data_IF_987807252510
#
_entry.id   IF_987807252510
#
_cell.length_a   1.000
_cell.length_b   1.000
_cell.length_c   1.000
_cell.angle_alpha   90.00
_cell.angle_beta   90.00
_cell.angle_gamma   90.00
#
_symmetry.space_group_name_H-M   'P 1'
#
loop_
_entity.id
_entity.type
_entity.pdbx_description
1 polymer ?
#
# COMPACT_ATOMS: atom_id res chain seq x y z
N UNK A 1 -22.53 -18.21 -28.56
CA UNK A 1 -21.46 -19.09 -28.12
C UNK A 1 -20.32 -17.94 -28.76
N UNK A 2 -20.05 -17.57 -27.45
CA UNK A 2 -18.75 -16.50 -27.13
C UNK A 2 -17.54 -17.09 -27.23
N UNK A 3 -16.54 -17.46 -28.07
CA UNK A 3 -15.49 -17.99 -27.73
C UNK A 3 -14.26 -16.88 -27.27
N UNK A 4 -13.97 -17.35 -25.50
CA UNK A 4 -13.12 -16.32 -24.63
C UNK A 4 -12.17 -17.12 -25.77
N UNK A 5 -11.30 -16.08 -25.98
CA UNK A 5 -10.05 -16.72 -26.30
C UNK A 5 -9.32 -17.21 -24.92
N UNK A 6 -8.42 -18.37 -25.16
CA UNK A 6 -8.00 -18.38 -24.21
C UNK A 6 -6.77 -17.74 -24.06
N UNK A 7 -6.57 -16.85 -23.15
CA UNK A 7 -5.12 -16.08 -22.90
C UNK A 7 -4.79 -16.41 -21.92
N UNK A 8 -3.87 -17.37 -22.34
CA UNK A 8 -3.06 -17.79 -20.90
C UNK A 8 -3.28 -16.95 -19.19
N UNK A 9 -3.93 -17.00 -18.99
CA UNK A 9 -4.12 -15.86 -17.56
C UNK A 9 -3.22 -17.05 -17.05
N UNK A 10 -1.74 -16.23 -16.43
CA UNK A 10 -0.95 -16.49 -15.55
C UNK A 10 -0.86 -17.22 -14.06
N UNK A 11 -1.48 -17.99 -13.76
CA UNK A 11 -1.98 -18.55 -12.89
C UNK A 11 -0.80 -18.50 -11.81
N UNK A 12 -0.64 -18.13 -10.38
CA UNK A 12 0.75 -18.08 -9.57
C UNK A 12 -0.07 -18.79 -8.46
N UNK A 13 1.62 -19.89 -8.33
CA UNK A 13 1.24 -20.77 -7.32
C UNK A 13 1.55 -20.18 -5.70
N UNK A 14 0.47 -20.20 -4.97
CA UNK A 14 1.34 -19.38 -3.45
C UNK A 14 0.75 -20.22 -2.18
N UNK A 15 1.82 -20.29 -1.15
CA UNK A 15 1.18 -20.76 0.16
C UNK A 15 -0.55 -20.24 0.61
N UNK A 16 -0.79 -21.01 1.50
CA UNK A 16 -2.43 -21.00 1.62
C UNK A 16 -1.79 -19.53 2.81
N UNK A 17 -0.69 -19.86 3.48
CA UNK A 17 -0.78 -18.58 4.44
C UNK A 17 -0.53 -17.36 4.14
N UNK A 18 0.53 -17.09 2.66
CA UNK A 18 0.85 -16.15 1.82
C UNK A 18 -0.83 -14.98 1.30
N UNK A 19 -1.76 -16.45 0.75
CA UNK A 19 -2.96 -15.69 0.25
C UNK A 19 -3.75 -15.23 1.34
N UNK A 20 -4.09 -15.98 2.74
CA UNK A 20 -4.77 -15.56 3.67
C UNK A 20 -3.96 -13.72 4.38
N UNK A 21 -2.69 -14.05 4.37
CA UNK A 21 -1.58 -12.94 4.74
C UNK A 21 -2.73 -11.54 3.53
N UNK A 22 -2.44 -12.13 2.06
CA UNK A 22 -2.70 -11.09 1.68
C UNK A 22 -3.87 -10.44 1.57
N UNK A 23 -4.96 -11.42 1.59
CA UNK A 23 -6.50 -11.37 1.87
C UNK A 23 -6.82 -10.27 3.24
N UNK A 24 -6.06 -10.76 4.40
CA UNK A 24 -6.07 -9.51 5.27
C UNK A 24 -5.93 -8.24 5.03
N UNK A 25 -4.79 -8.33 4.53
CA UNK A 25 -3.50 -6.76 4.25
C UNK A 25 -4.61 -6.35 3.52
N UNK A 26 -5.22 -6.58 2.87
CA UNK A 26 -6.26 -5.80 1.61
C UNK A 26 -7.51 -5.47 2.24
N UNK A 27 -8.16 -6.13 3.08
CA UNK A 27 -9.53 -5.62 3.74
C UNK A 27 -8.98 -4.97 4.63
N UNK A 28 -7.79 -4.88 5.50
CA UNK A 28 -7.04 -3.97 6.88
C UNK A 28 -7.09 -2.38 5.74
N UNK A 29 -6.49 -2.42 4.85
CA UNK A 29 -5.91 -1.41 3.91
C UNK A 29 -7.73 -0.71 3.39
N UNK A 30 -8.59 -1.52 2.77
CA UNK A 30 -9.64 -1.04 2.37
C UNK A 30 -10.36 -0.64 3.57
N UNK A 31 -10.18 -0.82 4.68
CA UNK A 31 -11.14 -0.69 6.01
C UNK A 31 -10.35 0.60 6.65
N UNK A 32 -8.92 0.85 6.88
CA UNK A 32 -8.32 2.21 6.34
C UNK A 32 -8.81 3.27 5.72
N UNK A 33 -9.21 2.63 4.47
CA UNK A 33 -9.50 3.59 3.29
C UNK A 33 -8.07 4.15 2.61
N UNK A 34 -7.29 3.56 2.60
CA UNK A 34 -5.87 3.61 2.39
C UNK A 34 -5.99 2.83 0.67
N UNK A 35 -5.09 3.83 -0.64
CA UNK A 35 -4.90 2.74 -1.52
C UNK A 35 -4.14 2.36 -1.24
N UNK A 36 -3.46 1.67 -2.52
CA UNK A 36 -2.23 0.21 -3.11
C UNK A 36 -1.08 0.91 -2.74
N UNK A 37 -0.91 2.20 -3.29
CA UNK A 37 0.28 2.78 -3.37
C UNK A 37 0.46 4.17 -1.98
N UNK A 38 -0.66 4.19 -1.42
CA UNK A 38 -0.69 4.79 0.29
C UNK A 38 0.08 4.20 0.94
N UNK A 39 -0.42 2.65 1.04
CA UNK A 39 -0.21 1.92 1.93
C UNK A 39 1.74 1.35 1.78
N UNK A 40 1.94 1.46 0.43
CA UNK A 40 2.75 1.22 -0.38
C UNK A 40 4.03 2.30 0.25
N UNK A 41 3.46 3.32 0.35
CA UNK A 41 4.17 4.61 0.57
C UNK A 41 4.90 4.32 2.13
N UNK A 42 3.54 4.08 2.73
CA UNK A 42 3.49 4.23 4.42
C UNK A 42 4.71 2.89 5.02
N UNK A 43 4.69 2.49 4.22
CA UNK A 43 5.60 1.34 4.34
C UNK A 43 7.46 1.31 4.13
N UNK A 44 7.17 2.48 3.57
CA UNK A 44 8.57 2.49 2.76
C UNK A 44 9.08 1.91 1.29
N UNK A 45 8.15 1.38 1.12
CA UNK A 45 8.46 0.37 -0.23
C UNK A 45 8.01 1.44 -1.52
N UNK A 46 8.21 0.84 -2.66
CA UNK A 46 8.06 1.63 -4.38
C UNK A 46 6.13 1.16 -4.39
N UNK A 47 5.71 2.56 -5.02
CA UNK A 47 4.56 2.55 -5.35
C UNK A 47 3.75 1.50 -5.83
N UNK A 48 4.40 0.13 -6.69
CA UNK A 48 3.60 -0.54 -6.75
C UNK A 48 3.76 -2.05 -5.82
N UNK A 49 4.52 -1.69 -4.96
CA UNK A 49 4.64 -2.84 -3.92
C UNK A 49 3.27 -3.83 -3.39
N UNK A 50 2.33 -3.22 -2.72
CA UNK A 50 0.75 -3.67 -2.37
C UNK A 50 0.58 -3.96 -3.85
N UNK A 51 0.31 -2.94 -4.87
CA UNK A 51 -0.46 -3.78 -5.98
C UNK A 51 0.00 -5.37 -6.55
N UNK A 52 0.96 -5.14 -6.95
CA UNK A 52 2.02 -6.83 -7.18
C UNK A 52 1.25 -7.83 -6.46
N UNK A 53 1.16 -7.57 -4.97
CA UNK A 53 0.62 -8.77 -4.39
C UNK A 53 -0.46 -8.56 -4.06
N UNK A 54 -1.56 -7.76 -4.13
CA UNK A 54 -2.82 -7.83 -3.84
C UNK A 54 -3.27 -8.30 -5.19
N UNK A 55 -2.64 -8.12 -6.43
CA UNK A 55 -2.95 -9.00 -7.75
C UNK A 55 -2.54 -10.29 -8.19
N UNK A 56 -1.75 -11.00 -6.91
CA UNK A 56 -1.06 -12.15 -7.17
C UNK A 56 -0.13 -11.83 -8.56
N UNK A 57 0.34 -10.90 -8.61
CA UNK A 57 1.41 -11.05 -9.82
C UNK A 57 2.60 -11.56 -9.27
N UNK A 58 3.06 -11.60 -8.16
CA UNK A 58 4.85 -12.60 -8.02
C UNK A 58 4.45 -12.65 -6.26
N UNK A 59 4.76 -13.82 -6.43
CA UNK A 59 5.27 -14.54 -4.78
C UNK A 59 6.25 -14.28 -4.02
N UNK A 60 6.14 -12.91 -3.67
CA UNK A 60 7.08 -12.00 -2.72
C UNK A 60 6.78 -11.90 -1.94
N UNK A 61 7.55 -12.34 -0.66
CA UNK A 61 7.18 -12.74 0.49
C UNK A 61 7.19 -11.24 1.22
N UNK A 62 6.29 -11.01 1.97
CA UNK A 62 6.11 -10.00 2.93
C UNK A 62 7.39 -9.56 4.02
N UNK A 63 7.92 -8.68 4.33
CA UNK A 63 8.70 -9.20 5.03
C UNK A 63 9.00 -8.89 6.69
N UNK A 64 9.30 -8.81 7.23
CA UNK A 64 8.92 -8.80 8.94
C UNK A 64 8.71 -7.69 9.81
N UNK A 65 9.50 -6.22 8.46
CA UNK A 65 9.79 -5.20 9.00
C UNK A 65 8.37 -4.39 8.34
N UNK A 66 7.89 -5.04 7.49
CA UNK A 66 7.03 -4.39 6.75
C UNK A 66 5.33 -4.84 7.79
N UNK A 67 5.30 -5.73 7.83
CA UNK A 67 4.42 -6.37 9.01
C UNK A 67 4.43 -5.59 10.22
N UNK A 68 5.23 -5.58 10.71
CA UNK A 68 5.74 -4.86 11.98
C UNK A 68 4.85 -2.96 11.86
N UNK A 69 5.50 -2.35 10.79
CA UNK A 69 4.42 -1.25 10.08
C UNK A 69 3.14 -1.09 9.89
N UNK A 70 2.99 -1.88 9.16
CA UNK A 70 1.58 -2.22 9.03
C UNK A 70 0.46 -2.19 10.14
N UNK A 71 1.42 -3.39 11.71
CA UNK A 71 0.47 -3.51 12.30
C UNK A 71 0.11 -1.90 13.11
N UNK A 72 0.96 -1.56 13.19
CA UNK A 72 0.56 0.46 13.22
C UNK A 72 -0.20 1.09 13.23
N UNK A 73 0.11 0.79 11.41
CA UNK A 73 -1.27 1.36 10.25
C UNK A 73 -2.25 1.62 10.60
N UNK A 74 -2.71 -0.43 10.98
CA UNK A 74 -3.83 -0.74 11.10
C UNK A 74 -4.48 -1.22 12.52
N UNK A 75 -3.74 -0.43 13.24
CA UNK A 75 -4.00 -0.60 14.65
C UNK A 75 -4.06 -1.88 15.20
N UNK A 76 -3.52 -2.78 14.77
CA UNK A 76 -3.77 -4.37 15.21
C UNK A 76 -2.23 -5.04 16.17
N UNK A 77 -2.44 -6.17 16.67
CA UNK A 77 -1.37 -6.81 17.06
C UNK A 77 -0.36 -7.31 15.68
N UNK A 78 0.83 -7.93 15.63
CA UNK A 78 1.94 -8.14 14.87
C UNK A 78 0.80 -9.76 14.45
N UNK A 79 0.49 -10.53 15.61
CA UNK A 79 -0.22 -12.01 15.53
C UNK A 79 -1.32 -11.84 14.93
N UNK A 80 -2.01 -11.07 14.84
CA UNK A 80 -3.63 -11.48 13.86
C UNK A 80 -2.47 -11.27 11.85
N UNK A 81 -1.95 -11.27 11.42
CA UNK A 81 -1.20 -11.10 10.59
C UNK A 81 -0.75 -12.77 10.24
N UNK A 82 -0.63 -13.86 11.05
CA UNK A 82 -0.07 -14.74 11.43
C UNK A 82 -1.27 -15.64 11.10
N UNK A 83 -2.17 -15.82 10.81
CA UNK A 83 -3.59 -16.68 11.13
C UNK A 83 -2.59 -18.45 10.85
N UNK A 84 -3.59 -19.09 12.00
CA UNK A 84 -3.70 -20.53 11.65
C UNK A 84 -4.30 -21.01 10.91
N UNK A 85 -3.50 -21.44 9.20
CA UNK A 85 -4.16 -22.59 8.32
C UNK A 85 -3.79 -23.80 8.65
N UNK A 86 -5.22 -24.10 8.94
CA UNK A 86 -6.14 -25.75 9.02
C UNK A 86 -6.14 -26.96 7.43
N UNK A 87 -5.03 -27.00 6.65
CA UNK A 87 -5.23 -27.28 5.49
C UNK A 87 -3.55 -28.62 5.32
N UNK A 88 -4.13 -29.56 4.53
CA UNK A 88 -3.49 -30.44 4.16
C UNK A 88 -2.57 -30.07 2.86
N UNK A 89 -2.77 -29.48 1.64
CA UNK A 89 -2.45 -28.75 0.80
C UNK A 89 -1.80 -27.30 1.12
N UNK A 90 -0.58 -27.35 1.00
CA UNK A 90 0.60 -26.05 1.23
C UNK A 90 0.54 -25.07 0.37
N UNK A 91 0.01 -25.60 -0.67
CA UNK A 91 0.07 -24.59 -2.06
C UNK A 91 -1.63 -24.27 -2.99
N UNK A 92 -1.87 -23.16 -3.26
CA UNK A 92 -3.26 -22.89 -4.26
C UNK A 92 -2.53 -22.32 -5.41
N UNK A 93 -3.08 -22.59 -6.53
CA UNK A 93 -3.18 -21.95 -7.74
C UNK A 93 -4.20 -21.31 -7.98
N UNK A 94 -3.85 -19.42 -8.08
CA UNK A 94 -4.39 -18.29 -8.49
C UNK A 94 -4.85 -18.00 -9.41
N UNK A 95 -5.91 -17.46 -10.02
CA UNK A 95 -6.33 -16.48 -10.43
C UNK A 95 -6.70 -15.07 -10.11
N UNK A 96 -6.29 -13.97 -10.25
CA UNK A 96 -7.17 -12.30 -9.59
C UNK A 96 -7.43 -11.45 -11.21
N UNK A 97 -8.81 -11.10 -10.95
CA UNK A 97 -9.14 -10.29 -11.67
C UNK A 97 -9.35 -9.10 -11.14
N UNK A 98 -9.17 -7.92 -11.62
CA UNK A 98 -9.48 -6.25 -10.87
C UNK A 98 -10.73 -5.51 -12.32
N UNK A 99 -11.79 -5.23 -11.84
CA UNK A 99 -12.02 -4.21 -13.34
C UNK A 99 -12.71 -3.09 -12.43
N UNK A 100 -12.75 -2.21 -12.98
CA UNK A 100 -13.40 -1.11 -12.60
C UNK A 100 -15.12 -1.11 -12.94
N UNK A 101 -15.91 -0.62 -12.19
CA UNK A 101 -17.14 -0.76 -12.07
C UNK A 101 -17.77 0.93 -11.85
N UNK A 102 -18.01 1.72 -12.32
CA UNK A 102 -18.21 2.92 -12.09
C UNK A 102 -17.55 3.69 -10.56
N UNK A 103 -17.59 3.83 -9.96
CA UNK A 103 -17.14 4.46 -9.00
C UNK A 103 -16.33 3.69 -7.77
N UNK A 104 -16.41 1.83 -8.15
CA UNK A 104 -15.71 0.64 -7.48
C UNK A 104 -14.77 0.16 -8.42
N UNK A 105 -14.09 -0.65 -7.76
CA UNK A 105 -12.72 -0.99 -8.27
C UNK A 105 -13.25 -3.05 -7.58
N UNK A 106 -13.65 -3.39 -8.48
CA UNK A 106 -13.70 -4.84 -8.19
C UNK A 106 -12.70 -5.95 -8.42
N UNK A 107 -12.33 -6.53 -6.83
CA UNK A 107 -11.20 -7.85 -7.41
C UNK A 107 -12.01 -9.33 -6.99
N UNK A 108 -11.89 -9.62 -7.84
CA UNK A 108 -12.14 -11.05 -7.90
C UNK A 108 -11.08 -12.15 -7.52
N UNK A 109 -10.85 -13.29 -7.08
CA UNK A 109 -9.85 -14.15 -6.98
C UNK A 109 -10.39 -15.62 -7.08
N UNK A 110 -9.58 -16.16 -7.74
CA UNK A 110 -10.37 -17.41 -8.11
C UNK A 110 -9.01 -18.77 -7.86
N UNK A 111 -9.54 -19.78 -6.95
CA UNK A 111 -8.76 -20.86 -6.68
C UNK A 111 -8.51 -21.93 -8.24
N UNK A 112 -7.35 -22.68 -8.82
CA UNK A 112 -7.31 -23.26 -9.55
C UNK A 112 -7.39 -24.93 -9.13
N UNK A 113 -8.03 -25.83 -9.67
CA UNK A 113 -8.40 -26.82 -8.54
C UNK A 113 -7.57 -27.69 -9.68
N UNK A 114 -7.29 -29.17 -9.44
CA UNK A 114 -6.40 -29.74 -10.44
C UNK A 114 -7.30 -30.32 -11.43
N UNK A 115 -8.51 -30.40 -11.52
CA UNK A 115 -8.79 -31.17 -12.57
C UNK A 115 -8.93 -29.55 -13.69
N UNK A 116 -9.09 -28.28 -13.34
CA UNK A 116 -9.12 -26.98 -14.17
C UNK A 116 -10.25 -26.50 -13.70
N UNK A 117 -10.89 -26.87 -12.77
CA UNK A 117 -12.22 -26.40 -12.16
C UNK A 117 -11.75 -25.02 -11.71
N UNK A 118 -12.53 -23.53 -11.95
CA UNK A 118 -12.18 -22.33 -11.04
C UNK A 118 -13.57 -22.07 -9.76
N UNK A 119 -13.05 -21.73 -8.70
CA UNK A 119 -13.52 -21.45 -8.26
C UNK A 119 -13.48 -20.13 -7.22
N UNK A 120 -14.07 -19.02 -7.01
CA UNK A 120 -14.47 -17.82 -6.80
C UNK A 120 -14.14 -17.93 -5.26
N UNK A 121 -12.97 -17.59 -4.39
CA UNK A 121 -12.12 -17.80 -3.15
C UNK A 121 -13.21 -16.58 -2.27
N UNK A 122 -13.05 -15.31 -3.10
CA UNK A 122 -13.88 -14.92 -2.45
C UNK A 122 -13.50 -12.85 -3.58
N UNK A 123 -14.67 -11.97 -3.27
CA UNK A 123 -14.84 -11.01 -4.24
C UNK A 123 -14.80 -9.58 -3.02
N UNK A 124 -13.99 -8.77 -3.32
CA UNK A 124 -14.29 -7.37 -2.60
C UNK A 124 -14.38 -6.23 -3.63
N UNK A 125 -15.08 -5.21 -2.87
CA UNK A 125 -15.39 -4.13 -3.76
C UNK A 125 -14.15 -2.77 -3.16
N UNK A 126 -13.85 -2.40 -3.61
CA UNK A 126 -13.33 -0.93 -3.00
C UNK A 126 -13.62 0.08 -3.73
N UNK A 127 -13.95 1.38 -3.12
CA UNK A 127 -14.08 2.51 -4.01
C UNK A 127 -12.75 3.14 -4.68
N UNK A 128 -12.83 3.56 -5.99
CA UNK A 128 -11.89 3.87 -6.92
C UNK A 128 -11.08 4.93 -6.12
N UNK A 129 -9.78 4.62 -5.66
CA UNK A 129 -9.08 5.98 -4.94
C UNK A 129 -8.81 6.34 -5.87
N UNK A 130 -8.68 6.58 -7.13
CA UNK A 130 -8.40 8.11 -8.23
C UNK A 130 -10.01 8.77 -7.84
N UNK A 131 -10.92 8.56 -7.85
CA UNK A 131 -12.29 9.28 -7.72
C UNK A 131 -12.47 9.68 -5.58
N UNK A 132 -11.82 9.30 -5.42
CA UNK A 132 -11.42 10.02 -3.73
C UNK A 132 -11.79 11.39 -3.45
N UNK A 133 -11.31 12.26 -4.25
CA UNK A 133 -11.14 13.43 -3.99
C UNK A 133 -10.96 14.21 -5.73
N UNK A 134 -11.91 15.15 -5.25
CA UNK A 134 -12.26 16.25 -6.30
C UNK A 134 -11.05 17.13 -6.87
N UNK A 135 -10.72 18.32 -7.73
CA UNK A 135 -9.72 19.14 -7.92
C UNK A 135 -9.46 19.78 -6.59
N UNK A 136 -10.39 20.30 -5.87
CA UNK A 136 -10.54 21.40 -5.29
C UNK A 136 -9.81 20.45 -3.83
N UNK A 137 -10.49 19.97 -3.05
CA UNK A 137 -10.22 18.98 -2.51
C UNK A 137 -8.48 18.67 -2.20
N UNK A 138 -8.07 18.15 -4.01
CA UNK A 138 -6.74 18.08 -3.80
C UNK A 138 -5.89 19.12 -3.58
N UNK A 139 -6.12 20.15 -4.01
CA UNK A 139 -5.40 21.20 -3.98
C UNK A 139 -5.33 21.70 -2.50
N UNK A 140 -6.32 21.89 -1.65
CA UNK A 140 -6.34 22.03 -0.38
C UNK A 140 -5.76 21.16 0.80
N UNK A 141 -5.94 20.10 0.27
CA UNK A 141 -5.39 18.91 1.08
C UNK A 141 -3.76 18.79 0.77
N UNK A 142 -3.47 18.91 -0.17
CA UNK A 142 -1.91 19.18 -0.63
C UNK A 142 -1.33 20.49 -0.13
N UNK A 143 -2.17 21.53 0.19
CA UNK A 143 -1.63 22.91 0.70
C UNK A 143 -1.52 22.27 2.11
N UNK A 144 -2.73 21.57 2.79
CA UNK A 144 -2.32 21.13 4.17
C UNK A 144 -0.70 20.13 4.75
N UNK A 145 -0.87 19.06 3.65
CA UNK A 145 0.11 18.66 3.98
C UNK A 145 1.90 19.20 3.52
N UNK A 146 1.73 20.16 2.24
CA UNK A 146 2.86 20.77 2.05
C UNK A 146 3.19 21.58 3.77
N UNK A 147 2.05 22.66 4.01
CA UNK A 147 2.65 22.93 5.21
C UNK A 147 3.15 22.08 6.56
N UNK A 148 2.19 21.27 7.23
CA UNK A 148 2.88 20.39 7.97
C UNK A 148 4.63 19.76 7.82
N UNK A 149 4.81 19.34 6.36
CA UNK A 149 6.09 19.14 6.31
C UNK A 149 7.18 20.21 6.39
N UNK A 150 6.80 21.56 6.14
CA UNK A 150 7.65 22.48 5.68
C UNK A 150 8.01 22.69 6.98
N UNK A 151 6.86 22.56 8.53
CA UNK A 151 7.23 22.99 9.73
C UNK A 151 7.91 21.93 9.99
N UNK A 152 8.13 20.80 9.81
CA UNK A 152 8.90 19.58 10.17
C UNK A 152 10.48 20.01 9.77
N UNK A 153 10.59 20.47 8.31
CA UNK A 153 11.66 20.88 8.03
C UNK A 153 12.30 21.82 8.73
N UNK A 154 11.27 22.95 8.76
CA UNK A 154 12.31 24.35 10.07
C UNK A 154 12.18 24.20 11.05
N UNK A 155 11.44 22.83 11.67
CA UNK A 155 12.01 22.69 13.31
C UNK A 155 13.34 21.56 13.54
N UNK A 156 14.16 21.03 12.37
CA UNK A 156 15.08 20.11 11.93
C UNK A 156 14.69 18.66 12.42
N UNK A 157 13.44 18.62 11.92
CA UNK A 157 13.30 17.06 12.09
C UNK A 157 13.96 16.32 11.50
N UNK A 158 14.42 16.52 11.00
CA UNK A 158 14.73 15.78 9.41
C UNK A 158 16.64 15.86 9.85
N UNK A 159 16.96 16.60 11.00
CA UNK A 159 18.71 17.04 11.15
C UNK A 159 19.46 16.15 11.67
N UNK A 160 20.14 15.18 10.97
CA UNK A 160 21.15 13.79 11.77
C UNK A 160 20.19 12.61 11.71
N UNK A 161 18.91 12.43 11.16
CA UNK A 161 18.31 11.83 11.53
C UNK A 161 17.52 11.13 10.74
N UNK A 162 17.60 9.73 10.14
CA UNK A 162 16.64 9.13 8.62
C UNK A 162 15.51 9.23 9.50
N UNK A 163 14.00 8.93 8.69
CA UNK A 163 12.64 9.15 9.04
C UNK A 163 12.14 8.15 8.10
N UNK A 164 11.32 7.54 8.79
CA UNK A 164 10.29 6.30 7.98
C UNK A 164 9.50 7.26 7.53
N UNK A 165 8.37 7.53 6.43
CA UNK A 165 6.97 7.52 5.76
C UNK A 165 6.37 7.83 6.41
N UNK A 166 6.16 6.24 7.20
CA UNK A 166 4.93 6.15 8.63
C UNK A 166 5.21 7.21 9.73
N UNK A 167 6.50 7.33 10.03
CA UNK A 167 6.98 8.92 11.24
C UNK A 167 6.68 9.78 10.68
N UNK A 168 6.87 10.06 9.27
CA UNK A 168 6.45 11.67 9.01
C UNK A 168 5.33 11.93 9.04
N UNK A 169 4.11 10.60 7.90
CA UNK A 169 3.25 11.31 8.20
C UNK A 169 2.29 11.03 9.63
N UNK A 170 2.35 10.31 10.50
CA UNK A 170 2.08 10.39 12.15
C UNK A 170 2.29 11.56 12.35
N UNK A 171 3.75 12.06 12.54
CA UNK A 171 3.75 13.39 12.90
C UNK A 171 2.93 14.51 12.26
N UNK A 172 3.00 14.91 10.64
CA UNK A 172 2.32 15.51 10.27
C UNK A 172 0.82 15.49 10.59
N UNK A 173 0.56 14.27 10.86
CA UNK A 173 -1.13 13.70 11.35
C UNK A 173 -1.52 14.35 12.77
N UNK A 174 -0.30 14.39 13.73
CA UNK A 174 -1.12 14.77 15.08
C UNK A 174 -0.54 16.09 14.54
N UNK A 175 -0.14 17.09 13.90
CA UNK A 175 -0.08 18.51 13.49
C UNK A 175 -1.38 19.14 13.22
N UNK A 176 -1.85 17.95 11.57
CA UNK A 176 -2.44 18.67 10.88
C UNK A 176 -3.62 18.09 11.12
N UNK A 177 -3.90 17.35 11.87
CA UNK A 177 -5.26 16.34 12.24
C UNK A 177 -5.61 15.43 11.19
N UNK A 178 -6.76 14.77 10.87
CA UNK A 178 -7.15 14.08 10.05
C UNK A 178 -7.73 14.46 8.61
N UNK A 179 -7.23 15.73 8.53
CA UNK A 179 -6.83 16.16 7.03
C UNK A 179 -5.67 15.59 6.34
N UNK A 180 -4.78 15.35 6.65
CA UNK A 180 -3.71 14.94 6.57
C UNK A 180 -3.91 13.55 5.84
N UNK A 181 -3.54 13.00 4.81
CA UNK A 181 -3.29 12.38 4.13
C UNK A 181 -2.36 11.89 3.60
N UNK A 182 -2.03 10.11 3.68
CA UNK A 182 -0.60 9.82 2.76
C UNK A 182 -0.54 10.28 1.27
N UNK A 183 -1.28 10.15 0.73
CA UNK A 183 -1.24 10.78 -0.71
C UNK A 183 -0.35 11.89 -0.69
N UNK A 184 -0.79 13.04 0.09
CA UNK A 184 -0.57 14.15 0.02
C UNK A 184 0.34 14.80 0.81
N UNK A 185 1.16 13.76 1.69
CA UNK A 185 2.34 13.52 2.52
C UNK A 185 3.31 13.15 1.59
N UNK A 186 3.58 12.13 0.77
CA UNK A 186 4.18 11.51 -0.31
C UNK A 186 4.46 12.40 -1.47
N UNK A 187 3.05 13.40 -1.81
CA UNK A 187 3.43 14.24 -2.75
C UNK A 187 4.04 15.50 -2.30
N UNK A 188 3.79 15.99 -1.14
CA UNK A 188 4.84 17.37 -0.64
C UNK A 188 6.38 16.58 -0.19
N UNK A 189 6.63 15.44 0.40
CA UNK A 189 7.71 15.33 -0.01
C UNK A 189 8.43 15.07 -1.25
N UNK A 190 7.79 14.79 -2.16
CA UNK A 190 8.55 14.56 -3.83
C UNK A 190 8.98 15.65 -4.06
N UNK A 191 7.97 16.55 -3.43
CA UNK A 191 8.36 18.28 -3.91
C UNK A 191 9.71 18.61 -3.60
N UNK A 192 10.29 18.17 -2.27
CA UNK A 192 11.67 18.69 -1.67
C UNK A 192 12.57 17.84 -1.73
N UNK A 193 12.28 16.76 -2.57
CA UNK A 193 13.67 15.82 -3.38
C UNK A 193 13.66 16.27 -4.40
N UNK A 194 12.85 16.72 -5.77
CA UNK A 194 12.71 17.23 -7.14
C UNK A 194 13.09 18.48 -7.03
N UNK A 195 13.22 19.45 -5.84
CA UNK A 195 13.38 21.13 -5.99
C UNK A 195 14.94 20.94 -6.39
N UNK A 196 14.87 22.32 -7.36
CA UNK A 196 16.28 22.86 -7.44
C UNK A 196 16.56 23.89 -6.87
N UNK A 197 17.96 23.66 -6.10
CA UNK A 197 19.08 24.65 -5.29
C UNK A 197 17.82 24.54 -4.49
N UNK A 198 17.43 25.94 -3.53
CA UNK A 198 17.18 25.77 -1.96
C UNK A 198 16.02 25.20 -1.35
N UNK A 199 15.49 24.67 -2.44
CA UNK A 199 14.07 23.76 -2.05
C UNK A 199 14.27 22.03 -1.75
N UNK A 200 15.47 21.41 -2.62
CA UNK A 200 15.93 19.85 -2.36
C UNK A 200 16.75 19.78 -0.95
N UNK A 201 15.92 19.86 -0.05
CA UNK A 201 16.39 20.09 1.51
C UNK A 201 16.16 18.64 2.35
N UNK A 202 16.00 17.76 1.69
CA UNK A 202 15.67 16.33 1.42
C UNK A 202 16.85 15.38 0.98
N UNK A 203 16.93 14.38 1.41
CA UNK A 203 18.03 13.08 0.79
C UNK A 203 16.93 12.29 0.98
N UNK A 204 16.28 11.31 -0.06
CA UNK A 204 15.49 9.51 -0.26
C UNK A 204 16.47 8.74 -1.06
N UNK A 205 16.90 7.98 -0.05
CA UNK A 205 17.55 6.51 -0.07
C UNK A 205 16.94 5.07 0.55
N UNK A 206 16.92 4.12 0.10
CA UNK A 206 16.45 2.74 0.24
C UNK A 206 17.68 2.06 1.26
N UNK A 207 17.43 2.39 2.33
CA UNK A 207 17.81 1.38 3.77
C UNK A 207 17.15 0.57 4.06
N UNK A 208 18.29 -0.64 3.69
CA UNK A 208 18.26 -1.97 4.56
C UNK A 208 16.79 -2.63 4.65
N UNK A 209 16.87 -2.35 5.92
CA UNK A 209 15.41 -2.61 6.56
C UNK A 209 14.20 -1.93 6.89
N UNK A 210 14.47 -1.19 6.62
CA UNK A 210 13.46 0.57 6.91
C UNK A 210 12.59 0.91 5.52
N UNK A 211 13.20 0.09 3.74
CA UNK A 211 12.84 0.32 3.00
C UNK A 211 13.21 2.22 2.74
N UNK A 212 12.18 2.90 2.26
CA UNK A 212 12.76 4.12 1.82
C UNK A 212 12.60 5.23 2.94
N UNK A 213 14.07 5.84 3.29
CA UNK A 213 13.76 6.68 3.92
C UNK A 213 14.28 8.18 3.67
N UNK A 214 14.08 9.07 4.54
CA UNK A 214 13.96 11.12 4.08
C UNK A 214 15.09 11.00 5.83
N UNK A 215 16.10 11.96 4.80
CA UNK A 215 16.70 12.27 5.98
C UNK A 215 17.36 14.52 5.42
N UNK A 216 17.46 15.20 5.90
CA UNK A 216 17.74 16.73 5.90
C UNK A 216 19.16 16.56 4.99
N UNK A 217 19.45 17.27 3.92
CA UNK A 217 20.65 17.74 3.28
C UNK A 217 21.73 18.04 3.81
#
# INVERSE_FOLDING_TARGET
>A
MTIISKRKESSLKVSFVTFDLIYFIQMKRIACSLSQEELSFLIGRGNNFITERETFKMNKELWLGDISVMSMIFDCRPAEFFRKVRGKENEIRLLSRQSVLGDYIQYEVFGLRQDDSIELLYMINEEDPSKKYDDREKSFLLKIAKKEVTGLINEGYFAGIERGPFEIFRECRTRGGHLIKAYFVAQALNEYLLGTGRLAVLKKYKHKDKGFVYQGS
#
